data_IF_275212048191
#
_entry.id   IF_275212048191
#
_cell.length_a   1.000
_cell.length_b   1.000
_cell.length_c   1.000
_cell.angle_alpha   90.00
_cell.angle_beta   90.00
_cell.angle_gamma   90.00
#
_symmetry.space_group_name_H-M   'P 1'
#
loop_
_entity.id
_entity.type
_entity.pdbx_description
1 polymer ?
#
# COMPACT_ATOMS: atom_id res chain seq x y z
N UNK A 1 2.66 -6.10 -9.87
CA UNK A 1 4.56 -6.27 -9.73
C UNK A 1 4.62 -5.12 -8.75
N UNK A 2 4.91 -4.89 -7.29
CA UNK A 2 5.58 -4.07 -6.82
C UNK A 2 7.16 -4.17 -7.29
N UNK A 3 7.81 -2.64 -7.20
CA UNK A 3 9.42 -2.06 -7.95
C UNK A 3 9.82 -1.45 -6.72
N UNK A 4 9.22 -1.03 -5.89
CA UNK A 4 9.96 0.04 -4.99
C UNK A 4 9.53 -0.29 -3.45
N UNK A 5 9.75 0.24 -2.53
CA UNK A 5 9.25 0.61 -1.41
C UNK A 5 9.43 1.69 -1.02
N UNK A 6 8.79 2.77 -0.51
CA UNK A 6 8.65 4.17 0.10
C UNK A 6 9.19 4.88 1.12
N UNK A 7 9.10 3.68 1.71
CA UNK A 7 9.68 3.56 3.38
C UNK A 7 10.20 1.73 4.02
N UNK A 8 11.07 1.92 4.69
CA UNK A 8 11.42 0.85 5.47
C UNK A 8 10.40 -0.13 5.89
N UNK A 9 9.43 0.56 6.86
CA UNK A 9 8.44 -0.39 7.68
C UNK A 9 7.79 -0.92 6.86
N UNK A 10 7.02 -0.63 5.69
CA UNK A 10 6.67 -1.51 4.84
C UNK A 10 7.09 -2.38 4.00
N UNK A 11 8.52 -2.11 3.61
CA UNK A 11 9.35 -3.19 3.00
C UNK A 11 9.71 -4.25 3.96
N UNK A 12 9.81 -3.84 5.60
CA UNK A 12 9.78 -5.29 6.28
C UNK A 12 8.88 -5.76 6.46
N UNK A 13 7.97 -5.03 6.19
CA UNK A 13 6.31 -5.70 6.77
C UNK A 13 6.08 -7.00 5.49
N UNK A 14 6.44 -6.21 4.32
CA UNK A 14 6.25 -7.23 2.82
C UNK A 14 6.74 -8.29 2.88
N UNK A 15 8.60 -8.36 3.38
CA UNK A 15 9.25 -9.66 3.57
C UNK A 15 8.98 -10.19 4.87
N UNK A 16 8.53 -9.88 5.45
CA UNK A 16 8.41 -10.71 7.01
C UNK A 16 9.18 -10.56 8.03
N UNK A 17 9.96 -9.09 7.81
CA UNK A 17 11.35 -8.90 8.58
C UNK A 17 10.80 -8.69 9.82
N UNK A 18 11.58 -9.15 10.89
CA UNK A 18 11.04 -8.91 12.08
C UNK A 18 12.01 -7.41 12.32
N UNK A 19 11.13 -5.98 12.53
CA UNK A 19 11.93 -4.75 12.63
C UNK A 19 11.67 -4.34 13.80
N UNK A 20 12.19 -3.30 13.93
CA UNK A 20 11.64 -2.07 15.03
C UNK A 20 10.71 -1.16 13.98
N UNK A 21 11.11 -0.32 13.02
CA UNK A 21 10.21 -0.13 11.69
C UNK A 21 8.58 -0.90 11.95
N UNK A 22 8.86 -1.98 11.54
CA UNK A 22 7.54 -2.83 10.85
C UNK A 22 6.61 -2.80 12.32
N UNK A 23 7.16 -2.64 13.91
CA UNK A 23 6.31 -2.64 14.81
C UNK A 23 5.72 -1.11 15.10
N UNK A 24 5.98 -0.14 14.26
CA UNK A 24 5.14 0.41 14.26
C UNK A 24 3.53 0.72 13.62
N UNK A 25 3.05 0.01 12.86
CA UNK A 25 2.05 -0.56 12.63
C UNK A 25 1.12 -1.58 13.32
N UNK A 26 -0.54 -0.93 13.84
CA UNK A 26 -1.24 -1.91 14.65
C UNK A 26 -1.24 -3.70 14.30
N UNK A 27 -1.20 -4.30 14.89
CA UNK A 27 -1.12 -5.65 15.17
C UNK A 27 -2.59 -6.16 14.38
N UNK A 28 -3.67 -4.75 14.37
CA UNK A 28 -4.83 -5.33 13.71
C UNK A 28 -5.13 -5.06 12.57
N UNK A 29 -4.32 -4.39 12.07
CA UNK A 29 -4.08 -3.89 10.05
C UNK A 29 -3.58 -5.01 9.80
N UNK A 30 -2.54 -5.78 10.43
CA UNK A 30 -1.46 -6.45 9.49
C UNK A 30 -2.02 -7.19 8.30
N UNK A 31 -2.49 -8.34 9.07
CA UNK A 31 -3.23 -9.20 7.87
C UNK A 31 -3.50 -8.41 6.83
N UNK A 32 -4.57 -7.68 6.95
CA UNK A 32 -4.93 -6.94 5.55
C UNK A 32 -4.38 -5.90 4.38
N UNK A 33 -3.44 -5.44 5.71
CA UNK A 33 -2.21 -4.37 5.07
C UNK A 33 -1.24 -5.76 4.09
N UNK A 34 -0.87 -7.12 4.65
CA UNK A 34 -0.36 -7.68 3.86
C UNK A 34 -1.05 -8.27 2.38
N UNK A 35 -2.46 -9.05 3.01
CA UNK A 35 -3.29 -9.11 1.65
C UNK A 35 -3.56 -7.95 0.61
N UNK A 36 -3.18 -6.57 0.84
CA UNK A 36 -3.19 -5.83 0.07
C UNK A 36 -1.77 -5.33 -0.40
N UNK A 37 -0.47 -5.41 -0.08
CA UNK A 37 0.32 -5.47 -1.02
C UNK A 37 0.32 -6.57 -1.77
N UNK A 38 0.07 -7.94 -1.56
CA UNK A 38 0.00 -8.93 -2.26
C UNK A 38 -1.08 -8.84 -3.43
N UNK A 39 -1.72 -8.23 -3.51
CA UNK A 39 -2.98 -7.72 -4.42
C UNK A 39 -2.21 -7.11 -5.39
N UNK A 40 -1.31 -5.84 -4.70
CA UNK A 40 -0.71 -4.82 -5.34
C UNK A 40 0.50 -5.57 -6.18
N UNK A 41 1.03 -6.52 -5.45
CA UNK A 41 1.92 -7.18 -6.09
C UNK A 41 1.90 -8.25 -7.50
N UNK A 42 0.87 -8.68 -7.24
CA UNK A 42 -0.49 -9.96 -8.19
C UNK A 42 -0.68 -8.44 -9.25
N UNK A 43 -1.50 -7.46 -9.36
CA UNK A 43 -1.82 -6.28 -10.06
C UNK A 43 -1.05 -6.54 -11.63
N UNK A 44 -1.53 -6.60 -12.68
CA UNK A 44 -1.05 -6.40 -13.89
C UNK A 44 -1.48 -5.24 -14.63
N UNK A 45 -2.69 -4.38 -14.11
CA UNK A 45 -3.14 -3.15 -14.28
C UNK A 45 -3.43 -2.55 -13.33
N UNK A 46 -3.90 -1.09 -13.07
CA UNK A 46 -4.13 -0.56 -11.71
C UNK A 46 -5.50 -0.50 -11.46
N UNK A 47 -6.71 -0.83 -12.46
CA UNK A 47 -7.45 -0.81 -12.23
C UNK A 47 -8.09 -2.34 -12.18
N UNK A 48 -7.31 -3.30 -12.06
CA UNK A 48 -7.11 -4.51 -10.89
C UNK A 48 -7.14 -4.31 -9.49
N UNK A 49 -6.81 -3.41 -9.43
CA UNK A 49 -7.16 -2.71 -7.68
C UNK A 49 -8.22 -2.22 -7.27
N UNK A 50 -9.23 -2.03 -8.54
CA UNK A 50 -11.03 -1.39 -7.51
C UNK A 50 -11.62 -2.58 -6.96
N UNK A 51 -11.18 -3.88 -7.99
CA UNK A 51 -11.61 -4.86 -7.40
C UNK A 51 -11.34 -5.80 -6.04
N UNK A 52 -11.73 -5.94 -4.69
CA UNK A 52 -13.34 -5.83 -4.29
C UNK A 52 -13.34 -4.45 -4.39
N UNK A 53 -14.54 -3.98 -4.16
CA UNK A 53 -15.11 -2.42 -3.81
C UNK A 53 -14.22 -1.90 -2.92
N UNK A 54 -13.98 -2.54 -1.89
CA UNK A 54 -13.41 -2.50 -0.75
C UNK A 54 -12.52 -1.59 -0.77
N UNK A 55 -11.73 -2.24 -1.67
CA UNK A 55 -10.19 -1.35 -1.93
C UNK A 55 -10.33 0.12 -1.80
N UNK A 56 -11.15 0.29 -2.67
CA UNK A 56 -11.78 2.23 -2.80
C UNK A 56 -10.43 2.83 -3.27
N UNK A 57 -9.87 2.19 -4.68
CA UNK A 57 -8.57 2.83 -4.99
C UNK A 57 -9.02 4.54 -5.50
N UNK A 58 -8.30 4.81 -4.73
CA UNK A 58 -8.26 6.34 -5.47
C UNK A 58 -7.31 7.20 -6.24
N UNK A 59 -7.22 7.68 -7.00
CA UNK A 59 -6.08 9.02 -7.33
C UNK A 59 -5.66 10.24 -6.36
N UNK A 60 -4.76 10.20 -6.02
CA UNK A 60 -4.59 11.38 -4.78
C UNK A 60 -4.22 12.96 -5.79
N UNK A 61 -4.28 13.52 -4.74
CA UNK A 61 -4.39 15.29 -5.24
C UNK A 61 -3.42 15.64 -4.73
N UNK A 62 -2.95 17.02 -4.85
CA UNK A 62 -2.06 17.63 -3.95
C UNK A 62 -0.47 17.14 -4.31
N UNK A 63 -0.02 17.32 -3.51
CA UNK A 63 1.43 16.77 -2.86
C UNK A 63 1.79 15.45 -3.77
N UNK A 64 0.97 14.84 -2.92
CA UNK A 64 0.85 13.21 -3.54
C UNK A 64 0.21 13.03 -5.35
N UNK A 65 0.24 13.98 -5.91
CA UNK A 65 -0.39 13.85 -7.37
C UNK A 65 0.76 13.28 -8.11
N UNK A 66 -0.26 11.90 -8.42
CA UNK A 66 0.82 10.77 -9.41
C UNK A 66 0.61 9.62 -8.29
N UNK A 67 0.42 9.69 -6.95
CA UNK A 67 0.26 8.40 -6.35
C UNK A 67 -1.24 8.26 -6.24
N UNK A 68 -1.20 6.79 -5.83
CA UNK A 68 -2.87 5.93 -5.58
C UNK A 68 -2.89 5.61 -4.09
N UNK A 69 -4.16 5.32 -3.75
CA UNK A 69 -4.16 5.00 -2.58
C UNK A 69 -5.12 3.18 -2.81
N UNK A 70 -4.91 2.43 -1.52
CA UNK A 70 -6.41 1.10 -1.87
C UNK A 70 -6.33 1.16 0.02
N UNK A 71 -7.59 0.61 0.68
CA UNK A 71 -8.08 1.68 1.64
C UNK A 71 -7.40 0.02 2.37
N UNK A 72 -6.90 -0.08 3.75
CA UNK A 72 -6.68 -0.98 4.52
C UNK A 72 -7.76 -1.10 5.54
N UNK A 73 -8.50 -0.11 6.55
CA UNK A 73 -9.29 0.04 6.95
C UNK A 73 -9.50 1.58 7.27
N UNK A 74 -10.58 2.39 7.92
CA UNK A 74 -10.79 3.44 8.08
C UNK A 74 -9.75 4.65 8.17
N UNK A 75 -8.74 4.58 8.62
CA UNK A 75 -7.53 4.82 9.07
C UNK A 75 -6.47 5.11 8.12
N UNK A 76 -5.86 3.70 7.57
CA UNK A 76 -5.13 3.28 7.02
C UNK A 76 -4.91 3.18 5.33
N UNK A 77 -4.36 3.48 5.07
CA UNK A 77 -4.14 3.17 3.28
C UNK A 77 -2.95 2.66 2.71
N UNK A 78 -3.01 2.09 2.03
CA UNK A 78 -1.45 1.74 1.07
C UNK A 78 -1.27 3.04 0.04
N UNK A 79 -0.41 3.21 -0.22
CA UNK A 79 -0.21 4.37 -0.86
C UNK A 79 0.99 4.00 -1.79
N UNK A 80 1.19 4.49 -3.41
CA UNK A 80 1.92 3.98 -4.33
C UNK A 80 1.62 4.63 -6.03
N UNK A 81 2.85 4.80 -6.33
CA UNK A 81 2.81 5.25 -7.49
C UNK A 81 2.71 4.24 -8.33
N UNK A 82 1.74 4.28 -9.51
CA UNK A 82 1.80 3.23 -10.76
C UNK A 82 2.29 3.95 -12.36
N UNK A 83 2.80 2.69 -12.82
CA UNK A 83 4.05 3.45 -13.83
C UNK A 83 4.39 2.01 -14.78
N UNK A 84 3.98 2.00 -16.21
CA UNK A 84 4.65 0.43 -16.65
C UNK A 84 3.94 -0.62 -15.73
N UNK A 85 3.18 -0.63 -15.58
CA UNK A 85 2.97 -2.20 -15.11
C UNK A 85 2.99 -2.32 -13.89
N UNK A 86 3.65 -1.44 -13.21
CA UNK A 86 4.37 -1.24 -11.87
C UNK A 86 4.11 -0.38 -10.92
N UNK A 87 4.30 -1.13 -9.16
CA UNK A 87 3.99 -0.27 -8.31
C UNK A 87 5.09 0.04 -7.84
N UNK A 88 5.68 1.37 -7.61
CA UNK A 88 6.48 2.45 -6.86
C UNK A 88 6.27 2.77 -5.62
N UNK A 89 7.49 3.12 -5.01
CA UNK A 89 7.54 3.75 -3.83
C UNK A 89 6.52 2.97 -2.87
N UNK A 90 5.93 2.20 -2.53
CA UNK A 90 4.73 1.56 -1.65
C UNK A 90 5.20 1.93 -0.52
N UNK A 91 3.68 2.68 0.24
CA UNK A 91 4.13 2.83 1.89
C UNK A 91 3.00 2.67 2.52
N UNK A 92 2.66 1.80 3.29
CA UNK A 92 1.19 2.47 4.49
C UNK A 92 1.81 3.06 5.38
N UNK A 93 0.63 4.09 4.61
CA UNK A 93 0.45 5.35 5.70
C UNK A 93 -0.60 5.40 6.38
N UNK A 94 -0.90 6.05 7.86
CA UNK A 94 -2.05 6.88 8.40
C UNK A 94 -2.82 8.08 7.49
N UNK A 95 -3.89 7.83 7.25
CA UNK A 95 -4.09 8.90 6.64
C UNK A 95 -5.09 10.04 7.53
N UNK A 96 -5.00 10.05 8.91
CA UNK A 96 -6.02 10.73 9.54
C UNK A 96 -4.59 11.74 10.57
N UNK A 97 -3.19 10.87 10.54
CA UNK A 97 -1.65 11.48 11.62
C UNK A 97 -1.23 11.92 10.59
#
# INVERSE_FOLDING_TARGET
MIASFGDRATEDLYHGRKSKAARRFPADILSVALRKLDMIHAAGALQDLASPPGNRLEALRGDLRGYHSIRINDQWRVVFRWAAGKAYEVRITDYHG
#
